data_IF_769107082486
#
_entry.id   IF_769107082486
#
_cell.length_a   1.000
_cell.length_b   1.000
_cell.length_c   1.000
_cell.angle_alpha   90.00
_cell.angle_beta   90.00
_cell.angle_gamma   90.00
#
_symmetry.space_group_name_H-M   'P 1'
#
loop_
_entity.id
_entity.type
_entity.pdbx_description
1 polymer ?
#
# COMPACT_ATOMS: atom_id res chain seq x y z
N UNK A 1 -23.37 -10.53 -32.28
CA UNK A 1 -24.68 -10.41 -31.53
C UNK A 1 -24.64 -11.47 -29.93
N UNK A 2 -24.45 -12.91 -30.73
CA UNK A 2 -24.56 -14.42 -30.11
C UNK A 2 -23.91 -14.42 -28.94
N UNK A 3 -22.55 -13.51 -29.16
CA UNK A 3 -21.19 -14.08 -28.24
C UNK A 3 -21.57 -13.73 -26.65
N UNK A 4 -21.78 -11.66 -26.60
CA UNK A 4 -22.16 -11.00 -25.74
C UNK A 4 -23.10 -11.99 -24.81
N UNK A 5 -24.22 -12.77 -25.50
CA UNK A 5 -25.60 -13.07 -24.40
C UNK A 5 -25.09 -14.23 -23.45
N UNK A 6 -24.13 -15.41 -24.57
CA UNK A 6 -23.41 -16.21 -23.66
C UNK A 6 -22.48 -15.99 -22.61
N UNK A 7 -21.57 -14.95 -23.10
CA UNK A 7 -20.55 -14.15 -21.91
C UNK A 7 -21.62 -13.51 -20.76
N UNK A 8 -22.70 -13.25 -20.57
CA UNK A 8 -23.59 -12.79 -19.59
C UNK A 8 -24.42 -13.76 -18.71
N UNK A 9 -24.61 -15.16 -19.37
CA UNK A 9 -25.36 -16.01 -18.75
C UNK A 9 -24.06 -17.45 -17.57
N UNK A 10 -22.91 -17.14 -18.74
CA UNK A 10 -21.76 -17.49 -18.21
C UNK A 10 -21.36 -16.54 -16.67
N UNK A 11 -20.86 -15.61 -16.56
CA UNK A 11 -21.03 -14.73 -15.27
C UNK A 11 -21.67 -15.15 -14.28
N UNK A 12 -22.99 -14.96 -15.06
CA UNK A 12 -24.23 -15.08 -13.80
C UNK A 12 -24.27 -16.76 -12.95
N UNK A 13 -23.48 -17.37 -14.20
CA UNK A 13 -23.42 -18.95 -13.33
C UNK A 13 -22.31 -19.45 -12.64
N UNK A 14 -20.82 -18.67 -12.92
CA UNK A 14 -19.83 -18.62 -12.07
C UNK A 14 -20.01 -17.74 -11.04
N UNK A 15 -20.77 -16.81 -10.68
CA UNK A 15 -21.42 -15.92 -9.46
C UNK A 15 -22.15 -16.95 -8.76
N UNK A 16 -22.93 -17.72 -9.14
CA UNK A 16 -24.00 -18.87 -8.36
C UNK A 16 -23.53 -19.89 -7.37
N UNK A 17 -22.25 -20.23 -8.62
CA UNK A 17 -21.68 -21.56 -8.08
C UNK A 17 -20.28 -21.46 -7.08
N UNK A 18 -19.72 -19.97 -6.75
CA UNK A 18 -18.84 -19.64 -6.27
C UNK A 18 -17.18 -20.08 -7.27
N UNK A 19 -17.43 -20.35 -8.24
CA UNK A 19 -16.58 -20.95 -9.01
C UNK A 19 -15.21 -19.92 -9.31
N UNK A 20 -14.26 -20.27 -9.70
CA UNK A 20 -13.36 -19.34 -10.17
C UNK A 20 -13.46 -19.59 -12.04
N UNK A 21 -13.77 -18.09 -11.95
CA UNK A 21 -14.09 -17.73 -13.61
C UNK A 21 -13.05 -18.50 -14.28
N UNK A 22 -11.39 -18.06 -14.24
CA UNK A 22 -10.52 -18.80 -14.61
C UNK A 22 -10.39 -20.52 -14.80
N UNK A 23 -10.87 -20.80 -14.07
CA UNK A 23 -10.97 -22.47 -13.92
C UNK A 23 -12.13 -23.27 -14.62
N UNK A 24 -13.54 -22.42 -14.79
CA UNK A 24 -14.68 -22.95 -15.80
C UNK A 24 -13.78 -22.17 -17.11
N UNK A 25 -13.42 -21.14 -17.72
CA UNK A 25 -13.14 -20.59 -18.82
C UNK A 25 -11.86 -21.69 -19.36
N UNK A 26 -10.95 -22.46 -18.31
CA UNK A 26 -9.89 -23.22 -19.05
C UNK A 26 -10.51 -24.54 -19.33
N UNK A 27 -12.01 -24.59 -18.58
CA UNK A 27 -12.55 -26.43 -18.61
C UNK A 27 -12.91 -25.82 -20.04
N UNK A 28 -13.60 -25.18 -20.36
CA UNK A 28 -14.15 -24.92 -21.62
C UNK A 28 -13.58 -24.82 -23.02
N UNK A 29 -12.31 -23.98 -22.78
CA UNK A 29 -11.10 -23.94 -23.98
C UNK A 29 -10.70 -25.23 -24.15
N UNK A 30 -10.72 -26.45 -23.13
CA UNK A 30 -9.99 -27.63 -23.00
C UNK A 30 -11.26 -28.12 -23.28
N UNK A 31 -12.58 -28.03 -23.31
CA UNK A 31 -13.52 -29.41 -23.58
C UNK A 31 -14.03 -28.81 -25.05
N UNK A 32 -12.94 -27.51 -25.97
CA UNK A 32 -13.77 -27.25 -27.27
C UNK A 32 -14.87 -26.72 -27.13
N UNK A 33 -15.84 -26.40 -25.87
CA UNK A 33 -16.94 -25.05 -25.85
C UNK A 33 -17.07 -23.84 -26.19
N UNK A 34 -15.58 -23.33 -26.20
CA UNK A 34 -15.44 -21.75 -26.29
C UNK A 34 -13.97 -21.90 -27.50
N UNK A 35 -13.99 -20.99 -28.41
CA UNK A 35 -13.31 -20.81 -29.44
C UNK A 35 -12.99 -19.11 -29.15
N UNK A 36 -12.20 -19.24 -28.61
CA UNK A 36 -11.52 -17.75 -28.17
C UNK A 36 -9.85 -18.08 -28.18
N UNK A 37 -8.89 -16.92 -28.38
CA UNK A 37 -7.68 -17.00 -28.03
C UNK A 37 -7.58 -16.76 -26.34
N UNK A 38 -7.05 -17.25 -25.78
CA UNK A 38 -7.13 -17.13 -24.30
C UNK A 38 -6.14 -15.84 -23.91
N UNK A 39 -5.84 -15.26 -24.57
CA UNK A 39 -5.24 -13.72 -24.45
C UNK A 39 -6.24 -12.61 -23.93
N UNK A 40 -7.18 -12.88 -25.29
CA UNK A 40 -8.75 -11.69 -25.23
C UNK A 40 -10.15 -12.22 -23.96
N UNK A 41 -9.75 -13.57 -23.15
CA UNK A 41 -10.64 -13.78 -22.43
C UNK A 41 -9.72 -13.20 -21.16
N UNK A 42 -8.68 -13.27 -20.96
CA UNK A 42 -7.96 -13.16 -19.46
C UNK A 42 -7.92 -11.14 -19.14
N UNK A 43 -7.84 -10.60 -20.59
CA UNK A 43 -8.23 -9.13 -20.38
C UNK A 43 -10.10 -8.71 -20.18
N UNK A 44 -11.06 -9.25 -20.73
CA UNK A 44 -12.39 -9.31 -20.75
C UNK A 44 -12.93 -9.75 -19.87
N UNK A 45 -12.05 -10.92 -18.88
CA UNK A 45 -12.78 -11.68 -17.60
C UNK A 45 -12.50 -11.03 -16.42
N UNK A 46 -12.14 -9.96 -16.11
CA UNK A 46 -11.40 -9.74 -14.53
C UNK A 46 -12.50 -8.11 -14.51
N UNK A 47 -13.16 -7.12 -15.73
CA UNK A 47 -14.66 -6.46 -15.17
C UNK A 47 -16.14 -6.89 -14.44
N UNK A 48 -15.51 -7.68 -13.72
CA UNK A 48 -16.79 -7.88 -12.92
C UNK A 48 -17.94 -6.87 -13.05
N UNK A 49 -18.55 -6.84 -13.64
CA UNK A 49 -19.36 -5.32 -14.15
C UNK A 49 -20.28 -4.92 -12.74
N UNK A 50 -19.95 -5.16 -11.69
CA UNK A 50 -20.46 -4.01 -10.71
C UNK A 50 -19.58 -3.09 -10.19
N UNK A 51 -18.11 -3.17 -9.91
CA UNK A 51 -17.37 -2.30 -9.19
C UNK A 51 -16.27 -1.86 -10.38
N UNK A 52 -16.41 -0.32 -10.91
CA UNK A 52 -15.19 0.41 -11.27
C UNK A 52 -14.60 1.24 -9.74
N UNK A 53 -13.72 2.00 -10.49
CA UNK A 53 -12.90 2.31 -10.18
C UNK A 53 -13.62 3.84 -10.25
N UNK A 54 -13.63 4.89 -9.35
CA UNK A 54 -14.45 6.10 -9.75
C UNK A 54 -13.48 7.10 -10.34
N UNK A 55 -13.82 7.74 -10.95
CA UNK A 55 -13.22 8.98 -11.67
C UNK A 55 -12.48 9.89 -11.03
N UNK A 56 -12.72 10.33 -9.68
CA UNK A 56 -12.16 10.57 -8.63
C UNK A 56 -11.82 10.01 -7.46
N UNK A 57 -10.49 9.51 -7.24
CA UNK A 57 -9.65 8.80 -5.91
C UNK A 57 -9.61 9.90 -5.00
N UNK A 58 -9.91 9.35 -4.05
CA UNK A 58 -9.94 10.60 -2.39
C UNK A 58 -9.10 9.40 -1.29
N UNK A 59 -8.36 10.15 -0.30
CA UNK A 59 -7.95 9.99 0.84
C UNK A 59 -9.55 9.13 1.50
N UNK A 60 -8.76 8.03 2.00
CA UNK A 60 -9.82 7.03 2.71
C UNK A 60 -10.79 6.15 1.39
N UNK A 61 -10.09 5.72 0.20
CA UNK A 61 -11.10 4.92 0.01
C UNK A 61 -9.73 3.74 -0.34
N UNK A 62 -10.28 2.48 -0.25
CA UNK A 62 -9.79 1.60 -0.20
C UNK A 62 -9.21 1.25 -1.87
N UNK A 63 -7.45 0.88 -1.33
CA UNK A 63 -6.96 0.20 -2.52
C UNK A 63 -6.74 -1.62 -2.27
N UNK A 64 -7.58 -1.85 -3.70
CA UNK A 64 -7.75 -3.93 -3.30
C UNK A 64 -6.41 -4.44 -4.30
N UNK A 65 -6.29 -5.67 -3.67
CA UNK A 65 -4.91 -6.76 -4.67
C UNK A 65 -5.07 -6.83 -6.34
N UNK A 66 -6.45 -6.51 -6.65
CA UNK A 66 -7.02 -6.80 -8.11
C UNK A 66 -6.40 -5.09 -8.52
N UNK A 67 -6.08 -3.74 -7.89
CA UNK A 67 -6.12 -2.88 -8.35
C UNK A 67 -6.96 -1.97 -8.47
N UNK A 68 -8.32 -2.30 -8.22
CA UNK A 68 -9.99 -1.78 -8.38
C UNK A 68 -9.51 -0.79 -6.84
N UNK A 69 -10.04 0.70 -6.77
CA UNK A 69 -9.71 1.61 -6.13
C UNK A 69 -11.61 1.77 -5.63
N UNK A 70 -11.48 1.62 -4.31
CA UNK A 70 -13.46 2.19 -4.16
C UNK A 70 -13.59 2.82 -2.84
N UNK A 71 -14.68 3.32 -2.51
CA UNK A 71 -14.89 4.26 -1.28
C UNK A 71 -15.49 3.33 -0.20
N UNK A 72 -15.89 2.05 -0.85
CA UNK A 72 -16.56 1.07 0.15
C UNK A 72 -16.17 -0.31 0.62
N UNK A 73 -15.41 -0.95 1.83
CA UNK A 73 -14.71 -2.43 1.65
C UNK A 73 -16.58 -3.05 1.05
N UNK A 74 -15.88 -3.87 -0.16
CA UNK A 74 -16.23 -4.75 -0.86
C UNK A 74 -16.15 -6.26 -0.02
N UNK A 75 -17.59 -7.11 0.57
CA UNK A 75 -16.86 -8.24 0.87
C UNK A 75 -16.52 -9.13 0.02
N UNK A 76 -15.37 -10.20 0.64
CA UNK A 76 -14.81 -11.32 0.19
C UNK A 76 -13.91 -10.62 -1.41
N UNK A 77 -13.52 -9.48 -1.10
CA UNK A 77 -12.16 -9.09 -1.90
C UNK A 77 -10.89 -8.59 -0.73
N UNK A 78 -9.95 -8.79 -1.50
CA UNK A 78 -8.56 -8.42 -0.03
C UNK A 78 -8.44 -6.74 -0.10
N UNK A 79 -8.41 -5.80 0.78
CA UNK A 79 -8.13 -5.00 0.60
C UNK A 79 -6.69 -4.95 0.97
N UNK A 80 -5.65 -4.08 -0.22
CA UNK A 80 -3.91 -3.98 0.03
C UNK A 80 -3.70 -2.90 0.48
N UNK A 81 -4.22 -1.87 0.98
CA UNK A 81 -3.97 -0.44 1.12
C UNK A 81 -5.30 0.84 1.05
N UNK A 82 -4.57 1.84 1.95
CA UNK A 82 -5.68 2.67 2.01
C UNK A 82 -5.39 3.85 1.80
N UNK A 83 -5.77 4.75 0.32
CA UNK A 83 -5.78 5.80 -0.04
C UNK A 83 -5.36 7.41 0.75
N UNK A 84 -3.93 7.36 0.91
CA UNK A 84 -3.33 8.34 1.94
C UNK A 84 -3.72 9.65 1.38
N UNK A 85 -2.99 9.89 0.30
CA UNK A 85 -3.00 11.49 -0.63
C UNK A 85 -2.87 11.24 -1.95
N UNK A 86 -3.50 12.05 -2.74
CA UNK A 86 -3.70 12.01 -4.06
C UNK A 86 -3.16 13.66 -4.95
N UNK A 87 -2.06 13.05 -5.64
CA UNK A 87 -1.74 14.66 -5.98
C UNK A 87 -1.60 14.45 -7.86
N UNK A 88 -2.61 14.93 -8.50
CA UNK A 88 -2.56 14.38 -9.83
C UNK A 88 -3.04 13.02 -10.17
N UNK A 89 -2.33 12.45 -10.43
CA UNK A 89 -2.19 10.88 -10.94
C UNK A 89 -1.29 9.54 -9.82
N UNK A 90 -0.56 10.48 -8.88
CA UNK A 90 0.16 9.82 -8.23
C UNK A 90 -0.71 9.96 -6.71
N UNK A 91 -0.44 8.39 -6.26
CA UNK A 91 -1.32 8.26 -5.01
C UNK A 91 -0.40 7.57 -3.98
N UNK A 92 -0.03 7.93 -2.75
CA UNK A 92 0.66 7.66 -1.60
C UNK A 92 -0.53 7.22 -0.72
N UNK A 93 -0.37 5.63 -0.92
CA UNK A 93 -1.40 4.61 0.08
C UNK A 93 -0.74 4.33 1.23
N UNK A 94 -1.46 4.39 2.78
CA UNK A 94 -0.86 3.39 3.70
C UNK A 94 -1.50 1.90 3.98
N UNK A 95 -0.12 1.35 3.93
CA UNK A 95 -0.52 -0.18 4.47
C UNK A 95 -1.22 0.03 5.78
N UNK A 96 -1.94 -1.75 5.51
CA UNK A 96 -2.60 -1.79 7.10
C UNK A 96 -1.82 -2.18 8.10
N UNK A 97 -0.72 -2.98 7.77
CA UNK A 97 -0.10 -3.46 9.05
C UNK A 97 1.16 -1.85 9.86
N UNK A 98 0.96 -2.30 11.08
CA UNK A 98 2.12 -1.57 11.45
C UNK A 98 3.16 -1.68 12.49
N UNK A 99 4.48 -1.84 12.73
CA UNK A 99 5.42 -1.95 13.87
C UNK A 99 6.14 -1.36 14.82
N UNK A 100 6.42 -1.03 15.97
CA UNK A 100 6.86 -0.55 17.06
C UNK A 100 8.73 -0.86 16.75
N UNK A 101 9.23 -0.71 15.71
CA UNK A 101 10.63 -0.32 15.69
C UNK A 101 11.80 0.58 15.78
N UNK A 102 12.86 0.49 16.15
CA UNK A 102 14.08 1.43 16.07
C UNK A 102 13.78 2.26 14.88
N UNK A 103 14.30 3.39 14.58
CA UNK A 103 14.74 3.69 13.18
C UNK A 103 15.92 3.38 12.68
N UNK A 104 17.12 3.12 13.47
CA UNK A 104 18.30 2.21 13.56
C UNK A 104 18.86 2.07 15.10
N UNK A 105 18.65 0.42 15.48
CA UNK A 105 19.30 0.46 16.49
C UNK A 105 20.90 0.83 17.00
N UNK A 106 21.61 0.48 15.91
CA UNK A 106 22.91 0.79 15.64
C UNK A 106 23.28 2.32 15.46
N UNK A 107 22.94 2.83 15.47
CA UNK A 107 22.83 4.66 14.98
C UNK A 107 23.24 4.86 13.72
N UNK A 108 22.85 4.01 12.84
CA UNK A 108 23.04 4.29 11.22
C UNK A 108 22.54 5.89 10.83
N UNK A 109 24.05 6.37 10.28
CA UNK A 109 24.11 8.04 9.94
C UNK A 109 24.24 7.71 8.35
N UNK A 110 22.93 8.32 7.61
CA UNK A 110 22.18 8.19 6.33
C UNK A 110 22.31 9.96 6.15
N UNK A 111 23.22 10.62 6.29
CA UNK A 111 23.15 12.21 5.92
C UNK A 111 22.67 12.08 4.43
N UNK A 112 22.81 11.22 3.21
CA UNK A 112 22.27 11.57 2.12
C UNK A 112 20.64 11.95 2.07
N UNK A 113 20.32 11.45 3.30
CA UNK A 113 18.73 11.26 3.07
C UNK A 113 17.77 12.57 3.87
N UNK A 114 18.69 13.59 4.60
CA UNK A 114 18.48 14.72 5.15
C UNK A 114 17.37 15.68 4.39
N UNK A 115 17.77 15.75 2.55
CA UNK A 115 17.17 16.69 1.69
C UNK A 115 16.71 15.98 1.02
N UNK A 116 16.33 14.52 1.36
CA UNK A 116 15.06 13.85 0.33
C UNK A 116 14.14 14.24 0.72
N UNK A 117 12.93 14.53 -0.07
CA UNK A 117 11.39 14.47 0.00
C UNK A 117 10.78 13.03 -0.69
N UNK A 118 11.01 12.34 -1.46
CA UNK A 118 10.56 10.88 -1.73
C UNK A 118 11.11 9.96 -0.76
N UNK A 119 10.01 9.47 0.23
CA UNK A 119 10.18 8.20 0.93
C UNK A 119 10.59 7.08 0.13
N UNK A 120 10.39 7.09 -1.44
CA UNK A 120 10.97 5.21 -1.41
C UNK A 120 12.30 5.47 -1.58
N UNK A 121 13.11 6.97 -2.52
CA UNK A 121 14.05 6.93 -2.95
C UNK A 121 14.99 6.80 -1.52
N UNK A 122 14.51 7.90 -0.65
CA UNK A 122 15.02 7.61 0.42
C UNK A 122 15.77 6.46 1.24
N UNK A 123 14.39 5.37 1.76
CA UNK A 123 14.50 4.32 1.93
C UNK A 123 15.36 3.32 1.33
N UNK A 124 15.65 3.15 0.00
CA UNK A 124 16.53 2.29 -0.52
C UNK A 124 17.80 3.17 -0.17
N UNK A 125 17.87 4.68 -0.68
CA UNK A 125 19.38 4.85 0.13
C UNK A 125 19.85 4.44 1.76
N UNK A 126 19.08 4.14 2.56
CA UNK A 126 19.45 3.97 3.63
C UNK A 126 19.31 2.47 3.81
N UNK A 127 18.66 1.94 2.89
CA UNK A 127 19.44 0.08 2.91
C UNK A 127 20.51 0.37 2.09
N UNK A 128 21.08 1.20 1.07
CA UNK A 128 22.15 1.45 0.29
C UNK A 128 23.16 1.28 1.48
N UNK A 129 23.34 2.21 2.17
CA UNK A 129 24.26 2.69 3.22
C UNK A 129 24.41 1.60 4.02
N UNK A 130 23.21 1.29 4.76
CA UNK A 130 23.22 0.05 5.85
C UNK A 130 24.14 -0.96 5.73
N UNK A 131 23.99 -1.67 4.34
CA UNK A 131 24.82 -2.65 3.83
C UNK A 131 26.16 -2.52 3.81
N UNK A 132 26.75 -1.15 3.32
CA UNK A 132 27.79 -0.52 2.95
C UNK A 132 28.64 -1.00 4.39
N UNK A 133 27.74 -0.04 5.47
CA UNK A 133 28.36 0.41 6.71
C UNK A 133 28.19 -0.82 7.71
N UNK A 134 27.49 -1.99 7.35
CA UNK A 134 26.61 -3.29 8.21
C UNK A 134 26.01 -2.84 9.65
N UNK A 135 25.71 -1.85 9.50
CA UNK A 135 24.47 -1.27 10.43
C UNK A 135 23.08 -1.37 9.91
N UNK A 136 22.51 -1.61 11.31
CA UNK A 136 20.83 -1.78 10.98
C UNK A 136 20.38 -0.97 10.64
N UNK A 137 19.23 -0.85 9.97
CA UNK A 137 18.11 -0.06 9.57
C UNK A 137 16.77 -0.38 9.63
N UNK A 138 16.44 -0.73 10.94
CA UNK A 138 14.89 -1.87 10.77
C UNK A 138 13.72 -1.02 10.43
N UNK A 139 13.30 0.14 10.66
CA UNK A 139 12.38 0.60 9.99
C UNK A 139 12.18 0.85 8.29
N UNK A 140 13.37 1.05 7.90
CA UNK A 140 13.94 1.07 6.24
C UNK A 140 13.44 -0.22 6.03
N UNK A 141 14.01 -1.23 6.76
CA UNK A 141 14.21 -2.85 5.95
C UNK A 141 12.79 -3.55 6.31
N UNK A 142 11.97 -3.27 7.51
CA UNK A 142 10.63 -3.55 7.56
C UNK A 142 9.62 -3.23 6.61
N UNK A 143 10.06 -1.60 6.10
CA UNK A 143 8.77 -1.71 5.40
C UNK A 143 9.20 -2.02 3.94
N UNK A 144 10.37 -2.36 3.52
CA UNK A 144 10.83 -3.10 2.28
C UNK A 144 10.34 -4.47 2.16
N UNK A 145 10.73 -5.07 3.49
CA UNK A 145 10.33 -6.30 3.74
C UNK A 145 8.59 -6.41 3.65
N UNK A 146 8.03 -5.81 4.11
CA UNK A 146 6.42 -5.99 3.96
C UNK A 146 6.01 -6.56 2.69
N UNK A 147 5.48 -7.36 2.73
CA UNK A 147 4.68 -8.83 2.12
C UNK A 147 3.52 -8.80 2.21
N UNK A 148 2.82 -8.08 2.82
CA UNK A 148 1.53 -8.93 3.60
C UNK A 148 0.09 -8.23 2.42
N UNK A 149 -0.95 -8.53 2.47
CA UNK A 149 -2.19 -7.74 2.25
C UNK A 149 -2.01 -7.63 0.57
N UNK A 150 -1.78 -8.61 0.08
CA UNK A 150 -0.92 -8.72 -1.70
C UNK A 150 -0.23 -7.79 -1.89
N UNK A 151 0.41 -6.81 -1.11
CA UNK A 151 1.76 -5.77 -0.91
C UNK A 151 2.62 -6.85 -1.53
N UNK A 152 3.74 -6.90 -2.81
CA UNK A 152 5.38 -7.68 -2.54
C UNK A 152 6.39 -7.35 -2.12
N UNK A 153 7.10 -7.65 -1.69
CA UNK A 153 8.33 -7.56 -1.05
C UNK A 153 9.28 -5.83 -2.10
N UNK A 154 9.32 -5.05 -1.24
CA UNK A 154 10.19 -3.76 -2.18
C UNK A 154 9.19 -2.73 -3.16
N UNK A 155 8.00 -2.90 -2.57
CA UNK A 155 6.93 -1.95 -3.18
C UNK A 155 7.17 -0.94 -2.01
N UNK A 156 7.08 -1.20 -1.38
CA UNK A 156 6.50 -0.94 -0.02
C UNK A 156 7.63 0.01 0.80
N UNK A 157 7.00 1.07 1.17
CA UNK A 157 8.62 1.84 2.30
C UNK A 157 8.49 2.99 3.00
N UNK A 158 9.08 3.30 3.60
CA UNK A 158 9.21 4.17 4.93
C UNK A 158 8.83 5.37 4.56
N UNK A 159 7.73 6.21 5.04
CA UNK A 159 7.52 7.41 4.00
C UNK A 159 8.55 8.57 4.52
N UNK A 160 8.69 9.51 3.71
CA UNK A 160 9.33 10.91 4.21
C UNK A 160 9.07 11.36 5.15
N UNK A 161 9.36 12.47 5.51
CA UNK A 161 8.73 13.85 6.61
C UNK A 161 7.49 14.26 5.98
N UNK A 162 7.72 14.49 4.48
CA UNK A 162 6.70 15.72 4.03
C UNK A 162 5.69 14.86 3.52
N UNK A 163 6.23 13.49 3.34
CA UNK A 163 4.70 12.26 2.70
C UNK A 163 3.88 11.82 4.10
N UNK A 164 4.54 12.51 5.17
CA UNK A 164 4.09 11.68 6.92
C UNK A 164 2.68 13.27 6.66
N UNK A 165 3.43 14.26 6.29
CA UNK A 165 2.48 15.44 6.80
C UNK A 165 1.02 15.46 5.19
N UNK A 166 1.75 14.78 4.29
CA UNK A 166 0.41 14.59 3.97
C UNK A 166 -0.65 13.07 4.14
N UNK A 167 -0.19 12.72 4.95
CA UNK A 167 -1.00 11.41 5.59
C UNK A 167 -1.94 12.23 6.39
N UNK A 168 -1.01 12.90 7.26
CA UNK A 168 -1.50 13.77 8.46
C UNK A 168 -2.44 14.93 8.53
N UNK A 169 -2.63 15.42 7.42
CA UNK A 169 -3.80 16.16 6.36
C UNK A 169 -4.70 15.39 5.88
N UNK A 170 -4.63 14.13 5.97
CA UNK A 170 -5.82 13.58 5.47
C UNK A 170 -6.27 12.62 6.35
N UNK A 171 -5.64 12.43 7.79
CA UNK A 171 -5.43 11.41 8.80
C UNK A 171 -7.33 10.91 9.44
N UNK A 172 -8.11 11.82 9.18
CA UNK A 172 -9.24 11.89 9.52
C UNK A 172 -10.04 10.61 8.42
N UNK A 173 -10.03 10.88 6.65
CA UNK A 173 -10.74 10.21 6.66
C UNK A 173 -9.74 8.47 6.28
N UNK A 174 -8.70 8.95 6.54
CA UNK A 174 -7.86 7.58 6.23
C UNK A 174 -7.96 6.78 7.67
N UNK A 175 -8.19 6.99 8.96
CA UNK A 175 -8.59 6.83 10.06
C UNK A 175 -9.77 6.09 10.30
N UNK A 176 -10.82 6.82 9.86
CA UNK A 176 -11.91 6.36 9.43
C UNK A 176 -12.11 4.63 8.44
N UNK A 177 -11.31 4.94 7.76
CA UNK A 177 -11.07 3.57 6.91
C UNK A 177 -10.30 2.18 7.60
N UNK A 178 -9.40 2.93 8.17
CA UNK A 178 -8.19 2.35 9.08
C UNK A 178 -9.26 1.28 10.12
N UNK A 179 -10.63 2.30 10.73
CA UNK A 179 -11.46 1.60 12.10
C UNK A 179 -12.32 0.71 11.11
N UNK A 180 -12.87 0.67 10.26
CA UNK A 180 -14.15 -0.09 9.65
C UNK A 180 -13.08 -1.27 9.23
N UNK A 181 -11.91 -1.33 8.94
CA UNK A 181 -11.08 -2.38 9.02
C UNK A 181 -10.54 -3.22 10.23
N UNK A 182 -10.91 -2.72 11.04
CA UNK A 182 -10.68 -3.27 11.91
C UNK A 182 -8.82 -3.45 13.05
N UNK A 183 -8.03 -2.27 11.94
CA UNK A 183 -6.92 -2.05 11.72
C UNK A 183 -5.80 -1.38 12.80
N UNK A 184 -4.96 -1.23 13.07
CA UNK A 184 -4.29 -0.15 13.94
C UNK A 184 -4.33 1.15 13.20
N UNK A 185 -4.87 2.51 14.19
CA UNK A 185 -5.24 3.61 13.21
C UNK A 185 -3.59 4.07 13.30
N UNK A 186 -3.74 5.35 12.37
CA UNK A 186 -2.50 6.56 12.21
C UNK A 186 -2.70 7.34 13.79
N UNK A 187 -1.73 6.57 14.84
CA UNK A 187 -1.21 7.14 15.89
C UNK A 187 -0.08 7.22 16.50
N UNK A 188 0.11 8.15 17.82
CA UNK A 188 1.40 8.47 18.17
C UNK A 188 2.20 9.55 17.44
N UNK A 189 3.49 8.60 17.27
CA UNK A 189 4.82 9.41 15.98
C UNK A 189 5.08 8.27 15.19
N UNK A 190 4.81 8.75 14.01
CA UNK A 190 5.23 7.65 12.84
C UNK A 190 7.46 8.36 12.19
N UNK A 191 7.91 7.28 12.37
CA UNK A 191 8.84 7.38 11.54
C UNK A 191 9.08 7.74 10.29
N UNK A 192 9.90 8.81 9.89
CA UNK A 192 10.12 9.19 8.70
C UNK A 192 11.31 8.52 8.05
N UNK A 193 11.65 8.33 6.59
CA UNK A 193 13.14 8.18 5.84
C UNK A 193 13.73 9.68 5.86
N UNK A 194 13.67 10.03 6.22
CA UNK A 194 14.32 11.58 7.18
C UNK A 194 15.38 11.71 7.94
N UNK A 195 16.76 11.40 8.07
CA UNK A 195 17.69 11.92 9.09
C UNK A 195 17.62 12.88 9.39
N UNK A 196 17.72 13.61 10.70
CA UNK A 196 17.96 14.81 11.69
C UNK A 196 19.55 14.82 11.67
N UNK A 197 19.74 13.91 12.26
CA UNK A 197 21.64 13.72 12.25
C UNK A 197 22.01 12.60 12.83
N UNK A 198 23.57 12.45 13.08
CA UNK A 198 24.14 10.88 13.46
C UNK A 198 23.58 10.09 14.61
N UNK A 199 22.89 10.78 14.94
CA UNK A 199 22.03 10.46 16.67
C UNK A 199 20.06 10.07 16.36
N UNK A 200 20.11 11.01 15.54
CA UNK A 200 18.42 11.58 15.81
C UNK A 200 17.59 10.97 14.15
N UNK A 201 16.65 11.23 13.91
CA UNK A 201 15.66 11.09 12.56
C UNK A 201 14.41 11.57 13.10
N UNK A 202 13.90 11.95 12.23
CA UNK A 202 12.60 12.83 12.51
C UNK A 202 11.78 12.20 12.33
N UNK A 203 10.57 12.23 13.31
CA UNK A 203 9.11 11.57 13.67
C UNK A 203 8.01 12.88 13.22
N UNK A 204 6.76 12.51 12.57
CA UNK A 204 5.87 13.09 13.05
C UNK A 204 4.63 12.68 13.82
N UNK A 205 4.15 13.72 14.81
CA UNK A 205 3.22 13.20 15.46
C UNK A 205 1.44 13.09 14.95
N UNK A 206 1.44 12.39 14.98
CA UNK A 206 -0.22 11.77 14.45
C UNK A 206 -1.47 12.59 15.04
N UNK A 207 -1.28 13.37 16.36
CA UNK A 207 -2.31 13.72 17.33
C UNK A 207 -1.91 15.18 16.57
N UNK A 208 -1.54 15.81 16.44
CA UNK A 208 -1.14 17.64 16.24
C UNK A 208 -0.20 18.04 15.45
N UNK A 209 0.59 17.00 14.56
CA UNK A 209 1.37 16.79 13.08
C UNK A 209 2.37 18.01 13.43
N UNK A 210 2.59 18.03 14.98
CA UNK A 210 4.75 18.75 14.47
C UNK A 210 5.33 17.37 14.69
N UNK A 211 6.46 18.39 14.20
CA UNK A 211 7.77 17.49 13.75
C UNK A 211 8.79 17.50 14.77
N UNK A 212 9.86 16.21 15.36
CA UNK A 212 10.61 16.55 15.96
C UNK A 212 11.15 15.32 15.30
N UNK A 213 12.79 15.37 16.36
CA UNK A 213 13.89 14.44 16.35
C UNK A 213 13.54 13.51 17.68
N UNK A 214 13.90 12.23 16.83
CA UNK A 214 13.75 11.27 17.98
C UNK A 214 15.66 10.38 17.89
N UNK A 215 15.83 9.92 19.07
CA UNK A 215 16.94 8.97 18.95
C UNK A 215 16.54 7.56 18.27
N UNK A 216 17.50 7.40 17.37
CA UNK A 216 17.60 6.29 16.69
C UNK A 216 17.11 5.05 17.11
N UNK A 217 17.88 4.64 18.07
CA UNK A 217 17.60 3.36 18.64
C UNK A 217 16.64 3.15 19.48
N UNK A 218 15.39 4.49 19.94
CA UNK A 218 13.79 4.16 20.78
C UNK A 218 13.17 4.20 19.71
N UNK A 219 12.10 3.01 20.37
CA UNK A 219 10.98 2.46 19.61
C UNK A 219 10.10 2.84 20.48
N UNK A 220 10.03 2.70 21.49
CA UNK A 220 8.70 3.13 22.74
C UNK A 220 7.51 3.85 22.46
N UNK A 221 7.73 4.56 21.82
CA UNK A 221 6.40 5.83 21.29
C UNK A 221 6.49 5.93 19.54
N UNK A 222 7.38 5.67 19.05
CA UNK A 222 7.24 5.37 17.28
C UNK A 222 6.66 4.01 16.76
N UNK A 223 5.94 4.50 15.34
CA UNK A 223 5.52 3.20 14.92
C UNK A 223 6.05 3.19 13.60
N UNK A 224 6.58 2.16 12.10
CA UNK A 224 7.03 2.27 11.47
C UNK A 224 5.56 1.66 10.65
N UNK A 225 5.00 2.58 9.88
CA UNK A 225 3.75 2.21 8.77
C UNK A 225 4.14 2.52 7.03
N UNK A 226 4.72 0.96 6.55
CA UNK A 226 4.55 1.34 4.77
C UNK A 226 3.87 2.14 4.34
N UNK A 227 4.35 2.56 3.34
CA UNK A 227 3.34 3.28 1.61
C UNK A 227 4.03 2.75 1.01
N UNK A 228 2.66 3.01 -0.20
CA UNK A 228 3.17 2.73 -1.37
C UNK A 228 2.83 3.58 -2.36
N UNK A 229 3.54 4.09 -3.50
CA UNK A 229 3.68 4.63 -4.29
C UNK A 229 2.76 4.65 -5.75
N UNK A 230 1.85 4.70 -5.69
CA UNK A 230 1.02 3.86 -6.84
C UNK A 230 0.41 4.91 -7.81
N UNK A 231 0.12 4.70 -9.29
CA UNK A 231 0.06 5.74 -10.94
C UNK A 231 -1.63 5.27 -11.08
N UNK A 232 -2.53 6.30 -10.95
CA UNK A 232 -3.72 5.96 -11.41
C UNK A 232 -4.05 6.03 -12.92
#
# INVERSE_FOLDING_TARGET
METNKKLELLTGIVDEFNLSVNDVVSYWVKSGRLNLDAATVSSQAVSSGKYETPKRVLPGMYIYDDGLIYSEIIEGRQVMAIVGSVDGSDVLAVCLQEACLPWSSDWLEAKATQKMTGGKEATRKILEISRKKRQEAEAAQWCYDYAEDGVKQGEAFLPSLTELEKLFANKAAINASLKALGVALLKGCCWSSTEYDGNGAWILRMSDGYRYDYGKGNYKYTSVRPVLALKL
#
